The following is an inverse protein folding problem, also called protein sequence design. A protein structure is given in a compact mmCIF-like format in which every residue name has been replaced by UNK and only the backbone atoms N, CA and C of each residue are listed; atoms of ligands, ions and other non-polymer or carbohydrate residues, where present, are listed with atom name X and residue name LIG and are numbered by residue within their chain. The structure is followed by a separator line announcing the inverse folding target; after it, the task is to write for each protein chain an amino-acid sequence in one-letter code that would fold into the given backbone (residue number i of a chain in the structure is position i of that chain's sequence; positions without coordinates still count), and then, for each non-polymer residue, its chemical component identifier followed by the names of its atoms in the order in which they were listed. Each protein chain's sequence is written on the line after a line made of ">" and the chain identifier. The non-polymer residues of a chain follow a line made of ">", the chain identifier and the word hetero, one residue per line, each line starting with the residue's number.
data_IF_610154036118
#
_entry.id   IF_610154036118
#
_cell.length_a   1.000
_cell.length_b   1.000
_cell.length_c   1.000
_cell.angle_alpha   90.00
_cell.angle_beta   90.00
_cell.angle_gamma   90.00
#
_symmetry.space_group_name_H-M   'P 1'
#
loop_
_entity.id
_entity.type
_entity.pdbx_description
1 polymer ?
#
# COMPACT_ATOMS: atom_id res chain seq x y z
N UNK A 1 17.80 15.91 -27.87
CA UNK A 1 16.44 16.11 -26.73
C UNK A 1 15.32 15.58 -27.45
N UNK A 2 14.38 14.36 -26.72
CA UNK A 2 13.62 14.23 -27.83
C UNK A 2 12.75 15.20 -27.59
N UNK A 3 11.85 15.42 -28.97
CA UNK A 3 10.82 17.46 -28.77
C UNK A 3 9.66 16.13 -27.07
N UNK A 4 9.49 17.65 -27.13
CA UNK A 4 8.80 17.76 -25.89
C UNK A 4 6.84 17.83 -26.53
N UNK A 5 6.77 16.71 -26.03
CA UNK A 5 5.54 16.57 -27.06
C UNK A 5 4.47 17.32 -26.20
N UNK A 6 3.23 18.07 -27.08
CA UNK A 6 2.59 19.30 -26.67
C UNK A 6 1.32 18.95 -25.62
N UNK A 7 1.89 18.36 -24.71
CA UNK A 7 0.55 17.84 -24.05
C UNK A 7 -0.36 18.68 -23.67
N UNK A 8 -1.56 18.68 -24.17
CA UNK A 8 -2.64 19.62 -23.06
C UNK A 8 -2.07 19.85 -21.33
N UNK A 9 -1.93 21.76 -21.42
CA UNK A 9 -1.89 21.95 -20.19
C UNK A 9 -2.94 23.34 -20.10
N UNK A 10 -3.62 22.34 -18.91
CA UNK A 10 -4.83 23.65 -18.65
C UNK A 10 -4.35 25.05 -18.58
N UNK A 11 -5.14 25.96 -18.38
CA UNK A 11 -4.79 27.90 -18.20
C UNK A 11 -5.32 27.79 -16.94
N UNK A 12 -4.97 27.53 -15.95
CA UNK A 12 -4.82 28.34 -14.50
C UNK A 12 -4.20 29.03 -13.86
N UNK A 13 -4.21 30.12 -13.50
CA UNK A 13 -3.46 30.67 -12.60
C UNK A 13 -2.67 30.10 -11.57
N UNK A 14 -0.97 30.84 -11.66
CA UNK A 14 -0.43 30.04 -10.76
C UNK A 14 -0.76 29.88 -8.77
N UNK A 15 -1.15 31.79 -9.04
CA UNK A 15 -1.70 31.90 -7.32
C UNK A 15 -3.01 30.68 -6.90
N UNK A 16 -3.80 30.86 -7.82
CA UNK A 16 -5.13 29.94 -7.86
C UNK A 16 -4.90 28.55 -7.85
N UNK A 17 -3.64 27.63 -8.58
CA UNK A 17 -2.95 26.53 -8.41
C UNK A 17 -2.32 26.54 -6.98
N UNK A 18 -1.53 27.43 -6.84
CA UNK A 18 -1.26 27.34 -5.32
C UNK A 18 -2.08 27.24 -3.80
N UNK A 19 -2.84 27.72 -4.22
CA UNK A 19 -4.22 28.04 -3.09
C UNK A 19 -4.94 26.87 -2.92
N UNK A 20 -5.01 26.25 -4.37
CA UNK A 20 -5.98 24.72 -4.43
C UNK A 20 -4.85 23.66 -4.02
N UNK A 21 -3.42 23.76 -4.06
CA UNK A 21 -3.08 22.79 -3.51
C UNK A 21 -2.32 22.78 -2.37
N UNK A 22 -3.11 23.59 -1.57
CA UNK A 22 -2.35 24.27 0.63
C UNK A 22 -2.79 23.05 0.37
N UNK A 23 -2.02 22.29 1.19
CA UNK A 23 -1.63 20.98 1.99
C UNK A 23 -2.24 21.43 3.84
N UNK A 24 -2.90 20.57 4.89
CA UNK A 24 -3.22 20.81 6.09
C UNK A 24 -3.52 19.28 6.72
N UNK A 25 -2.75 19.39 7.73
CA UNK A 25 -3.09 18.18 8.58
C UNK A 25 -4.93 17.91 9.13
N UNK A 26 -5.46 18.42 8.91
CA UNK A 26 -6.51 18.42 9.74
C UNK A 26 -7.73 17.65 9.27
N UNK A 27 -7.95 18.12 8.11
CA UNK A 27 -8.90 17.33 7.09
C UNK A 27 -7.79 15.55 6.85
N UNK A 28 -6.91 15.20 6.86
CA UNK A 28 -6.27 14.22 6.33
C UNK A 28 -6.26 13.31 7.91
N UNK A 29 -6.33 14.08 9.23
CA UNK A 29 -6.39 13.31 10.66
C UNK A 29 -7.75 13.03 10.76
N UNK A 30 -8.87 13.73 10.48
CA UNK A 30 -10.57 13.43 10.25
C UNK A 30 -10.65 12.22 9.43
N UNK A 31 -10.26 12.57 8.21
CA UNK A 31 -10.09 11.57 7.04
C UNK A 31 -9.56 9.99 7.57
N UNK A 32 -8.91 9.63 7.71
CA UNK A 32 -7.90 8.82 8.08
C UNK A 32 -8.45 8.20 9.40
N UNK A 33 -8.59 9.03 10.42
CA UNK A 33 -8.85 8.51 12.35
C UNK A 33 -10.02 8.42 12.03
N UNK A 34 -11.17 8.88 10.99
CA UNK A 34 -12.53 7.73 10.81
C UNK A 34 -12.58 6.45 10.12
N UNK A 35 -11.24 6.30 9.50
CA UNK A 35 -10.96 5.16 8.55
C UNK A 35 -10.24 4.08 9.56
N UNK A 36 -9.54 4.68 10.92
CA UNK A 36 -9.15 4.07 11.44
C UNK A 36 -9.52 3.47 12.95
N UNK A 37 -10.78 4.21 13.31
CA UNK A 37 -11.57 4.19 14.12
C UNK A 37 -12.44 2.97 13.71
N UNK A 38 -13.03 2.97 12.69
CA UNK A 38 -14.48 2.32 12.29
C UNK A 38 -13.50 1.10 11.95
N UNK A 39 -12.36 0.66 11.28
CA UNK A 39 -11.06 -0.57 10.97
C UNK A 39 -11.32 -0.87 12.71
N UNK A 40 -10.43 -0.11 13.88
CA UNK A 40 -10.58 -0.65 15.19
C UNK A 40 -11.27 -1.16 15.97
N UNK A 41 -12.61 -0.65 15.15
CA UNK A 41 -14.27 -1.10 15.76
C UNK A 41 -14.38 -3.00 14.85
N UNK A 42 -14.42 -2.59 14.02
CA UNK A 42 -14.46 -3.85 13.65
C UNK A 42 -13.40 -5.29 13.82
N UNK A 43 -12.82 -4.99 14.04
CA UNK A 43 -11.74 -5.65 14.77
C UNK A 43 -11.70 -5.79 16.02
N UNK A 44 -12.26 -5.56 17.58
CA UNK A 44 -12.82 -5.34 18.38
C UNK A 44 -13.44 -6.04 18.44
N UNK A 45 -14.84 -6.16 17.16
CA UNK A 45 -15.74 -7.22 17.26
C UNK A 45 -15.54 -8.13 16.94
N UNK A 46 -14.47 -8.46 16.22
CA UNK A 46 -13.97 -9.75 15.29
C UNK A 46 -13.40 -10.81 16.45
N UNK A 47 -12.80 -10.13 17.77
CA UNK A 47 -12.05 -10.58 18.48
C UNK A 47 -13.33 -10.79 19.51
N UNK A 48 -14.21 -10.07 19.65
CA UNK A 48 -15.59 -9.98 20.73
C UNK A 48 -16.35 -11.65 19.95
N UNK A 49 -16.21 -11.75 19.20
CA UNK A 49 -17.15 -12.62 18.05
C UNK A 49 -16.19 -13.96 17.86
N UNK A 50 -15.50 -13.71 17.75
CA UNK A 50 -14.45 -15.00 17.99
C UNK A 50 -14.62 -16.00 18.37
N UNK A 51 -14.42 -17.40 17.27
CA UNK A 51 -15.20 -18.63 17.86
C UNK A 51 -16.63 -18.67 17.39
N UNK A 52 -17.77 -18.13 17.18
CA UNK A 52 -18.55 -18.04 16.62
C UNK A 52 -19.01 -17.81 15.13
N UNK A 53 -19.78 -18.43 14.24
CA UNK A 53 -20.54 -18.20 13.14
C UNK A 53 -20.72 -16.58 13.03
N UNK A 54 -20.80 -15.84 13.30
CA UNK A 54 -20.33 -14.43 13.59
C UNK A 54 -19.33 -14.12 12.86
N UNK A 55 -17.98 -14.57 13.53
CA UNK A 55 -17.26 -13.69 12.99
C UNK A 55 -16.39 -13.99 11.68
N UNK A 56 -17.10 -14.83 11.10
CA UNK A 56 -16.78 -14.96 9.52
C UNK A 56 -17.51 -13.40 8.89
N UNK A 57 -18.51 -12.98 9.36
CA UNK A 57 -19.04 -11.29 8.49
C UNK A 57 -18.94 -11.10 8.91
N UNK A 58 -17.89 -11.31 10.44
CA UNK A 58 -17.32 -9.90 10.88
C UNK A 58 -16.15 -9.31 10.08
N UNK A 59 -15.57 -10.67 9.70
CA UNK A 59 -13.76 -10.82 9.32
C UNK A 59 -13.94 -10.17 7.31
N UNK A 60 -15.37 -10.63 7.00
CA UNK A 60 -15.30 -10.09 5.44
C UNK A 60 -15.27 -8.87 5.88
N UNK A 61 -16.35 -8.04 6.51
CA UNK A 61 -16.68 -6.64 7.25
C UNK A 61 -14.99 -5.96 7.11
N UNK A 62 -14.68 -6.40 8.33
CA UNK A 62 -13.40 -5.94 8.74
C UNK A 62 -12.32 -6.19 7.61
N UNK A 63 -12.17 -7.35 6.60
CA UNK A 63 -10.80 -7.25 5.38
C UNK A 63 -11.52 -6.00 4.38
N UNK A 64 -12.75 -5.94 4.11
CA UNK A 64 -12.96 -5.13 3.05
C UNK A 64 -12.94 -3.29 3.84
N UNK A 65 -13.00 -3.13 4.73
CA UNK A 65 -12.34 -1.82 5.26
C UNK A 65 -10.63 -1.70 5.29
N UNK A 66 -10.39 -2.60 5.93
CA UNK A 66 -8.63 -3.05 5.86
C UNK A 66 -7.84 -2.82 4.13
N UNK A 67 -8.90 -3.01 3.38
CA UNK A 67 -8.54 -3.36 2.05
C UNK A 67 -8.08 -1.29 1.41
N UNK A 68 -8.92 -1.00 2.34
CA UNK A 68 -8.62 0.95 1.79
C UNK A 68 -7.68 1.17 2.36
N UNK A 69 -6.91 0.75 3.18
CA UNK A 69 -5.48 1.11 3.61
C UNK A 69 -4.46 1.14 2.18
N UNK A 70 -5.00 0.89 1.40
CA UNK A 70 -4.67 1.00 -0.21
C UNK A 70 -4.60 2.20 -0.93
N UNK A 71 -5.77 2.63 -0.25
CA UNK A 71 -5.83 4.05 -1.04
C UNK A 71 -5.40 4.99 0.15
N UNK A 72 -5.19 5.20 1.49
CA UNK A 72 -4.42 5.73 2.17
C UNK A 72 -3.05 5.54 2.27
N UNK A 73 -2.25 4.71 2.15
CA UNK A 73 -0.94 3.91 1.30
C UNK A 73 -0.60 5.30 0.38
N UNK A 74 -1.54 4.70 -1.15
CA UNK A 74 -1.34 5.64 -2.38
C UNK A 74 -1.31 6.97 -1.91
N UNK A 75 -2.03 7.80 -1.60
CA UNK A 75 -1.99 9.03 -1.22
C UNK A 75 -0.92 9.49 -0.20
N UNK A 76 -0.44 8.63 0.85
CA UNK A 76 0.47 8.79 2.10
C UNK A 76 2.18 8.87 0.77
N UNK A 77 2.25 7.72 -0.39
CA UNK A 77 3.43 7.89 -1.22
C UNK A 77 3.56 9.13 -1.91
N UNK A 78 2.78 10.11 -2.28
CA UNK A 78 2.84 11.65 -2.82
C UNK A 78 3.10 12.24 -1.48
N UNK A 79 2.66 11.99 -0.53
CA UNK A 79 3.21 13.13 0.40
C UNK A 79 2.43 14.61 0.57
N UNK A 80 1.06 14.33 -0.10
CA UNK A 80 0.27 14.91 -0.24
C UNK A 80 -0.90 15.11 0.78
N UNK A 81 -1.29 14.13 1.74
CA UNK A 81 -2.19 14.12 2.58
C UNK A 81 -2.22 15.20 4.11
N UNK A 82 -1.14 14.56 4.47
CA UNK A 82 -0.56 15.81 5.55
C UNK A 82 0.43 16.97 4.94
N UNK A 83 0.40 18.22 5.64
CA UNK A 83 1.12 19.21 5.56
C UNK A 83 2.61 18.79 6.54
N UNK A 84 2.61 17.89 7.31
CA UNK A 84 3.60 17.23 8.27
C UNK A 84 4.23 15.87 7.56
N UNK A 85 5.25 16.49 6.93
CA UNK A 85 6.29 15.06 6.31
C UNK A 85 5.91 14.05 7.04
N UNK A 86 6.32 13.94 8.70
CA UNK A 86 6.09 12.66 9.52
C UNK A 86 4.88 11.73 9.73
N UNK A 87 4.25 12.65 9.57
CA UNK A 87 2.50 12.25 9.26
C UNK A 87 2.22 11.46 8.08
N UNK A 88 2.86 11.92 6.67
CA UNK A 88 2.90 11.62 5.65
C UNK A 88 3.52 9.82 5.48
N UNK A 89 4.77 9.86 6.11
CA UNK A 89 5.78 8.65 6.42
C UNK A 89 5.05 8.00 7.25
N UNK A 90 4.28 8.51 8.33
CA UNK A 90 3.98 6.96 9.42
C UNK A 90 3.17 6.52 8.98
N UNK A 91 1.88 7.09 8.05
CA UNK A 91 0.62 6.82 7.31
C UNK A 91 0.91 5.90 5.82
N UNK A 92 1.97 5.95 5.50
CA UNK A 92 2.37 5.01 3.98
C UNK A 92 3.38 3.83 4.72
N UNK A 93 3.97 4.57 6.20
CA UNK A 93 5.05 2.57 6.59
C UNK A 93 3.72 2.04 7.34
N UNK A 94 2.54 2.43 7.68
CA UNK A 94 1.76 1.78 8.42
C UNK A 94 1.24 0.56 7.59
N UNK A 95 0.55 1.63 6.27
CA UNK A 95 -0.55 1.01 5.12
C UNK A 95 0.10 0.31 4.93
N UNK A 96 1.55 0.37 4.16
CA UNK A 96 2.54 -0.65 3.81
C UNK A 96 2.90 -2.02 4.47
N UNK A 97 2.71 -1.82 5.85
CA UNK A 97 3.11 -2.99 6.44
C UNK A 97 1.32 -3.71 6.68
N UNK A 98 0.58 -2.98 6.46
CA UNK A 98 -1.06 -3.91 6.56
C UNK A 98 -0.80 -4.65 4.96
N UNK A 99 -0.30 -4.15 4.46
CA UNK A 99 -0.66 -4.79 2.50
C UNK A 99 0.74 -5.47 2.05
N UNK A 100 1.98 -5.67 2.88
CA UNK A 100 3.11 -6.26 2.36
C UNK A 100 3.64 -5.53 1.49
N UNK A 101 3.62 -4.24 1.01
CA UNK A 101 4.38 -3.57 0.57
C UNK A 101 5.54 -3.19 1.30
N UNK A 102 6.44 -2.65 0.26
CA UNK A 102 7.88 -1.83 0.57
C UNK A 102 7.68 -0.43 0.22
N UNK A 103 7.61 0.39 1.69
CA UNK A 103 7.55 1.74 1.23
C UNK A 103 8.18 2.77 0.43
N UNK A 104 9.32 2.36 0.54
CA UNK A 104 10.11 3.41 0.09
C UNK A 104 10.26 3.05 -1.29
N UNK A 105 10.02 1.37 -2.14
CA UNK A 105 9.53 1.10 -3.50
C UNK A 105 8.29 1.46 -4.00
N UNK A 106 7.59 1.71 -3.25
CA UNK A 106 5.95 2.05 -3.68
C UNK A 106 6.41 3.59 -4.03
N UNK A 107 7.22 3.97 -3.39
CA UNK A 107 6.62 5.91 -3.43
C UNK A 107 7.33 6.05 -5.17
N UNK A 108 8.52 5.39 -4.90
CA UNK A 108 10.02 5.49 -5.99
C UNK A 108 8.90 5.05 -7.50
N UNK A 109 8.08 3.86 -7.36
CA UNK A 109 7.95 2.88 -8.53
C UNK A 109 6.42 4.03 -8.88
N UNK A 110 5.84 4.77 -8.09
CA UNK A 110 4.35 4.90 -8.16
C UNK A 110 5.03 6.39 -9.01
N UNK A 111 5.94 7.14 -8.64
CA UNK A 111 6.45 8.54 -8.89
C UNK A 111 6.77 7.94 -10.42
N UNK A 112 7.32 6.79 -10.78
CA UNK A 112 7.85 6.26 -12.09
C UNK A 112 6.72 5.98 -12.38
N UNK A 113 5.69 5.26 -12.23
CA UNK A 113 4.58 5.19 -12.77
C UNK A 113 3.47 6.43 -13.07
N UNK A 114 3.59 7.78 -12.18
CA UNK A 114 3.03 9.18 -13.30
C UNK A 114 3.81 9.48 -14.34
N UNK A 115 5.00 9.36 -14.33
CA UNK A 115 6.17 10.27 -15.43
C UNK A 115 5.65 8.87 -17.01
N UNK A 116 5.53 7.37 -16.47
CA UNK A 116 5.24 7.08 -17.66
C UNK A 116 4.25 5.81 -17.66
N UNK A 117 3.48 6.28 -17.17
CA UNK A 117 1.46 6.06 -17.11
C UNK A 117 1.15 5.24 -18.17
N UNK A 118 0.63 3.86 -18.26
CA UNK A 118 0.49 3.32 -19.24
C UNK A 118 1.88 2.95 -20.40
N UNK A 119 3.10 2.77 -20.27
CA UNK A 119 4.41 3.16 -21.13
C UNK A 119 4.42 1.13 -20.78
N UNK A 120 4.26 0.72 -21.56
CA UNK A 120 4.87 -0.78 -21.74
C UNK A 120 6.08 -1.02 -21.44
N UNK A 121 6.80 -1.61 -20.19
CA UNK A 121 8.20 -1.45 -20.21
C UNK A 121 8.59 -0.31 -18.84
N UNK A 122 7.95 0.34 -19.04
CA UNK A 122 8.57 1.51 -18.26
C UNK A 122 7.61 1.52 -16.61
N UNK A 123 6.37 1.67 -17.07
CA UNK A 123 5.29 1.61 -15.89
C UNK A 123 5.70 0.71 -15.25
N UNK A 124 5.86 0.76 -13.79
CA UNK A 124 6.13 -0.11 -12.53
C UNK A 124 5.17 -0.95 -12.30
N UNK A 125 3.69 0.04 -12.28
CA UNK A 125 2.51 -0.55 -11.97
C UNK A 125 1.43 -1.05 -12.99
N UNK A 126 2.31 -1.39 -14.05
CA UNK A 126 1.44 -2.06 -15.15
C UNK A 126 0.51 -3.18 -14.46
N UNK A 127 -0.70 -3.15 -14.35
CA UNK A 127 -1.50 -3.69 -13.78
C UNK A 127 -1.97 -4.69 -14.79
N UNK A 128 -2.61 -4.22 -15.85
CA UNK A 128 -3.88 -4.98 -17.08
C UNK A 128 -2.49 -4.94 -17.93
N UNK A 129 -3.15 -6.39 -19.03
CA UNK A 129 -2.42 -5.75 -20.82
C UNK A 129 -3.86 -5.29 -21.38
N UNK A 130 -3.24 -4.99 -22.31
CA UNK A 130 -4.05 -4.08 -22.90
C UNK A 130 -3.62 -5.13 -24.69
N UNK A 131 -4.93 -5.53 -24.86
CA UNK A 131 -6.17 -5.64 -24.44
C UNK A 131 -6.20 -6.34 -23.00
N UNK A 132 -7.00 -5.98 -22.28
CA UNK A 132 -7.29 -6.84 -21.23
C UNK A 132 -7.95 -8.18 -21.43
N UNK A 133 -7.92 -9.00 -20.74
CA UNK A 133 -8.50 -10.37 -20.76
C UNK A 133 -9.08 -11.04 -19.57
N UNK A 134 -10.22 -11.46 -20.04
CA UNK A 134 -11.35 -11.85 -18.20
C UNK A 134 -10.46 -12.50 -17.29
N UNK A 135 -9.30 -13.62 -17.37
CA UNK A 135 -8.68 -13.91 -16.09
C UNK A 135 -7.99 -12.83 -15.35
N UNK A 136 -7.34 -12.01 -16.29
CA UNK A 136 -6.58 -10.94 -15.39
C UNK A 136 -7.80 -9.78 -14.94
N UNK A 137 -8.95 -10.08 -15.09
CA UNK A 137 -9.97 -9.01 -14.51
C UNK A 137 -9.93 -9.76 -12.84
N UNK A 138 -10.70 -11.34 -13.52
CA UNK A 138 -10.94 -12.05 -12.22
C UNK A 138 -9.92 -12.24 -10.98
N UNK A 139 -8.31 -12.39 -11.86
CA UNK A 139 -7.51 -12.46 -10.89
C UNK A 139 -7.11 -10.97 -10.14
N UNK A 140 -7.28 -10.03 -10.46
CA UNK A 140 -7.68 -8.70 -10.06
C UNK A 140 -9.04 -8.54 -8.68
N UNK A 141 -9.83 -9.00 -9.25
CA UNK A 141 -11.35 -9.16 -8.43
C UNK A 141 -10.84 -9.69 -7.28
N UNK A 142 -9.98 -10.69 -7.36
CA UNK A 142 -9.83 -11.69 -6.07
C UNK A 142 -8.93 -11.46 -5.47
N UNK A 143 -7.78 -10.85 -6.04
CA UNK A 143 -6.61 -9.99 -4.86
C UNK A 143 -5.28 -10.94 -5.33
N UNK A 144 -5.81 -12.12 -6.01
CA UNK A 144 -4.52 -13.30 -5.66
C UNK A 144 -3.46 -12.73 -5.95
N UNK A 145 -3.20 -12.33 -7.41
CA UNK A 145 -2.18 -12.15 -7.70
C UNK A 145 -1.40 -10.90 -7.28
N UNK A 146 -2.09 -9.70 -6.68
CA UNK A 146 -1.31 -9.01 -5.53
C UNK A 146 -0.88 -9.51 -4.41
N UNK A 147 -1.40 -10.39 -3.81
CA UNK A 147 -0.50 -11.06 -2.20
C UNK A 147 0.12 -11.61 -2.45
N UNK A 148 0.21 -12.56 -3.48
CA UNK A 148 0.98 -13.51 -4.24
C UNK A 148 2.51 -12.42 -4.48
N UNK A 149 2.29 -11.68 -5.65
CA UNK A 149 3.06 -10.99 -5.90
C UNK A 149 4.29 -9.74 -5.03
N UNK A 150 2.92 -9.56 -3.89
CA UNK A 150 3.62 -8.05 -3.29
C UNK A 150 4.84 -9.69 -2.01
N UNK A 151 4.65 -10.63 -1.27
CA UNK A 151 4.12 -11.28 -0.54
C UNK A 151 5.89 -11.71 -1.37
N UNK A 152 5.77 -12.70 -2.46
CA UNK A 152 7.14 -13.13 -2.96
C UNK A 152 7.79 -11.52 -2.93
N UNK A 153 7.70 -10.62 -3.44
CA UNK A 153 8.83 -9.20 -3.79
C UNK A 153 9.04 -9.00 -2.49
N UNK A 154 8.09 -9.39 -1.27
CA UNK A 154 9.04 -8.87 0.16
C UNK A 154 9.81 -10.05 0.51
N UNK A 155 9.70 -11.01 0.48
CA UNK A 155 10.57 -12.24 1.14
C UNK A 155 12.04 -11.99 -0.01
N UNK A 156 11.96 -11.63 -1.23
CA UNK A 156 13.36 -11.65 -2.15
C UNK A 156 14.10 -10.31 -1.46
N UNK A 157 13.29 -9.33 -1.39
CA UNK A 157 13.82 -7.85 -0.41
C UNK A 157 14.66 -8.16 0.93
N UNK A 158 13.92 -9.33 1.25
CA UNK A 158 14.89 -9.90 2.91
C UNK A 158 16.34 -10.43 2.51
N UNK A 159 16.08 -11.02 1.49
CA UNK A 159 17.68 -11.46 0.86
C UNK A 159 18.63 -10.43 -0.03
N UNK A 160 18.13 -9.16 0.00
CA UNK A 160 18.61 -7.94 -0.76
C UNK A 160 18.58 -8.61 -2.39
N UNK A 161 17.56 -9.24 -3.14
CA UNK A 161 17.23 -9.55 -4.34
C UNK A 161 15.92 -8.34 -4.81
N UNK A 162 16.87 -7.03 -5.26
CA UNK A 162 15.53 -6.08 -6.16
C UNK A 162 15.45 -6.90 -7.30
N UNK A 163 14.24 -6.39 -7.38
CA UNK A 163 13.72 -6.80 -9.18
C UNK A 163 13.92 -5.98 -10.15
N UNK A 164 14.23 -5.96 -11.37
CA UNK A 164 13.82 -4.66 -12.55
C UNK A 164 13.67 -3.38 -12.00
N UNK A 165 11.87 -3.26 -12.01
CA UNK A 165 11.65 -2.60 -11.77
C UNK A 165 11.73 -1.86 -10.44
N UNK A 166 11.87 -2.13 -9.53
CA UNK A 166 12.63 -1.35 -7.99
C UNK A 166 14.05 -1.03 -8.07
N UNK A 167 14.64 -1.77 -9.03
CA UNK A 167 16.17 -0.98 -9.28
C UNK A 167 16.05 0.25 -10.66
N UNK A 168 15.60 0.44 -11.20
CA UNK A 168 15.15 1.62 -12.26
C UNK A 168 14.52 2.58 -11.75
N UNK A 169 13.42 2.19 -10.29
CA UNK A 169 12.67 3.03 -9.98
C UNK A 169 13.49 3.78 -8.84
N UNK A 170 14.08 3.25 -7.41
CA UNK A 170 14.26 3.36 -6.90
C UNK A 170 16.34 3.66 -6.61
N UNK A 171 16.47 4.80 -6.58
CA UNK A 171 17.84 5.18 -6.68
C UNK A 171 18.48 4.37 -5.52
N UNK A 172 19.99 3.71 -6.07
CA UNK A 172 21.26 2.84 -5.28
C UNK A 172 21.34 3.08 -3.92
N UNK A 173 21.41 4.64 -3.97
CA UNK A 173 21.69 4.88 -2.24
C UNK A 173 20.26 4.58 -1.28
N UNK A 174 18.85 4.21 -1.61
CA UNK A 174 17.77 4.12 -0.76
C UNK A 174 17.62 2.89 -1.35
N UNK A 175 18.38 1.88 -1.80
CA UNK A 175 18.10 0.23 -1.86
C UNK A 175 18.74 0.09 -0.54
N UNK A 176 19.67 0.21 0.32
CA UNK A 176 19.47 -0.44 1.62
C UNK A 176 18.84 -0.39 2.63
N UNK A 177 18.01 0.62 2.42
CA UNK A 177 16.63 1.27 3.13
C UNK A 177 15.22 0.16 2.65
N UNK A 178 15.36 0.08 1.73
CA UNK A 178 13.89 -0.72 0.87
C UNK A 178 14.33 -2.35 1.75
N UNK A 179 15.28 -2.73 1.74
CA UNK A 179 15.80 -4.61 2.47
C UNK A 179 15.87 -4.15 3.58
N UNK A 180 16.20 -3.05 4.77
CA UNK A 180 16.17 -2.80 6.08
C UNK A 180 14.46 -3.07 6.30
N UNK A 181 13.96 -2.65 5.55
CA UNK A 181 12.59 -2.58 6.17
C UNK A 181 11.91 -3.43 5.56
N UNK A 182 11.92 -4.20 4.10
CA UNK A 182 11.69 -5.59 4.22
C UNK A 182 11.77 -6.53 5.13
N UNK A 183 12.87 -6.67 5.60
CA UNK A 183 13.30 -7.57 7.10
C UNK A 183 12.60 -7.24 8.07
N UNK A 184 11.80 -6.05 8.52
CA UNK A 184 11.77 -5.86 9.71
C UNK A 184 10.11 -5.64 9.56
N UNK A 185 9.75 -5.92 8.10
CA UNK A 185 8.06 -6.17 7.70
C UNK A 185 8.47 -8.02 8.31
N UNK A 186 9.01 -8.50 7.51
CA UNK A 186 9.17 -10.02 7.48
C UNK A 186 8.69 -10.64 8.86
N UNK A 187 10.05 -9.72 9.76
CA UNK A 187 10.43 -10.56 11.18
C UNK A 187 8.89 -10.25 11.96
N UNK A 188 8.04 -9.12 11.84
CA UNK A 188 7.24 -8.86 12.13
C UNK A 188 6.09 -9.74 11.82
N UNK A 189 6.09 -9.87 11.01
CA UNK A 189 4.98 -11.05 10.40
C UNK A 189 5.21 -12.16 11.17
N UNK A 190 6.71 -13.05 11.10
CA UNK A 190 7.28 -14.06 11.82
C UNK A 190 6.90 -14.17 13.02
N UNK A 191 6.86 -12.99 13.95
CA UNK A 191 6.28 -12.84 15.30
C UNK A 191 4.76 -12.92 15.33
N UNK A 192 4.16 -12.35 14.64
CA UNK A 192 2.49 -12.63 14.74
C UNK A 192 2.12 -14.09 14.89
N UNK A 193 2.77 -14.62 13.58
CA UNK A 193 2.58 -15.84 13.47
C UNK A 193 2.77 -16.86 14.61
N UNK A 194 4.14 -16.61 14.85
CA UNK A 194 4.86 -17.14 16.76
C UNK A 194 3.72 -16.83 17.49
N UNK A 195 3.12 -15.33 17.74
CA UNK A 195 1.92 -15.56 19.15
C UNK A 195 1.21 -16.11 18.64
N UNK A 196 0.26 -16.30 17.45
CA UNK A 196 -0.83 -16.93 17.49
C UNK A 196 -0.67 -18.90 17.27
N UNK A 197 0.84 -18.99 17.37
CA UNK A 197 0.89 -20.60 17.60
C UNK A 197 0.97 -20.51 19.25
N UNK A 198 1.60 -19.95 19.92
CA UNK A 198 2.00 -19.58 21.36
C UNK A 198 0.60 -19.64 22.31
N UNK A 199 -0.50 -18.70 21.17
CA UNK A 199 -1.85 -18.96 21.69
C UNK A 199 -2.49 -19.88 21.36
N UNK A 200 -2.38 -20.96 20.60
CA UNK A 200 -3.01 -21.65 19.82
C UNK A 200 -4.75 -21.15 19.15
N UNK A 201 -3.76 -20.06 18.70
CA UNK A 201 -5.44 -19.22 18.14
C UNK A 201 -5.18 -18.50 17.23
N UNK A 202 -5.65 -19.11 15.74
CA UNK A 202 -5.29 -17.98 14.49
C UNK A 202 -5.72 -16.94 14.70
N UNK A 203 -6.70 -16.09 15.68
CA UNK A 203 -6.90 -14.96 15.65
C UNK A 203 -6.00 -13.61 15.41
N UNK A 204 -4.79 -14.02 15.61
CA UNK A 204 -3.84 -12.39 15.56
C UNK A 204 -3.24 -12.76 14.06
N UNK A 205 -3.74 -13.75 13.60
CA UNK A 205 -3.22 -14.09 11.83
C UNK A 205 -4.38 -12.84 10.94
N UNK A 206 -5.25 -13.63 11.85
CA UNK A 206 -6.69 -13.16 11.31
C UNK A 206 -7.05 -11.44 11.43
N UNK A 207 -6.10 -11.05 12.46
CA UNK A 207 -6.59 -9.66 12.66
C UNK A 207 -5.40 -8.98 12.12
N UNK A 208 -4.20 -9.09 11.50
CA UNK A 208 -2.87 -8.99 11.15
C UNK A 208 -2.21 -9.33 10.20
N UNK A 209 -2.46 -10.05 9.34
CA UNK A 209 -2.13 -10.89 7.96
C UNK A 209 -2.94 -11.12 6.89
N UNK A 210 -4.15 -12.17 7.34
CA UNK A 210 -5.02 -12.50 6.41
C UNK A 210 -5.82 -11.46 5.76
N UNK A 211 -6.50 -10.07 6.87
CA UNK A 211 -7.06 -9.59 5.95
C UNK A 211 -6.58 -8.40 4.66
#
# INVERSE_FOLDING_TARGET
>A
MPEQQDWFKCDIDRKTLKALSKRADRPAILHFGAYFTILAGLGATLVYTWGSWWAVGVMILYSAVWSFGNAAGHEACHGTPFRSHGLNQALLYLCSWMLSWEPVSLKWAHARHHTHTSDVGNDAEYLLPNPVRWPDILSLACGWNQVWHYNKELVQLTFGHANYFIRVSVPETELPKVFRNARLFLTSYIVIIGVAVWMQSWLPVCLLLLP
#
